data_IF_407109905863
#
_entry.id   IF_407109905863
#
_cell.length_a   1.000
_cell.length_b   1.000
_cell.length_c   1.000
_cell.angle_alpha   90.00
_cell.angle_beta   90.00
_cell.angle_gamma   90.00
#
_symmetry.space_group_name_H-M   'P 1'
#
loop_
_entity.id
_entity.type
_entity.pdbx_description
1 polymer ?
#
# COMPACT_ATOMS: atom_id res chain seq x y z
N UNK A 1 2.84 -6.46 13.09
CA UNK A 1 4.14 -6.49 12.04
C UNK A 1 4.16 -5.06 11.37
N UNK A 2 5.55 -4.92 11.27
CA UNK A 2 5.92 -3.39 10.89
C UNK A 2 5.57 -3.01 9.71
N UNK A 3 5.76 -2.09 8.66
CA UNK A 3 6.12 -1.98 7.26
C UNK A 3 7.51 -2.91 6.72
N UNK A 4 8.48 -3.00 7.63
CA UNK A 4 9.50 -3.45 6.82
C UNK A 4 9.46 -4.86 6.91
N UNK A 5 8.64 -5.67 7.75
CA UNK A 5 8.30 -7.31 7.99
C UNK A 5 7.75 -7.66 6.76
N UNK A 6 6.75 -6.56 5.77
CA UNK A 6 6.29 -6.68 5.12
C UNK A 6 6.39 -7.43 3.75
N UNK A 7 6.10 -8.62 3.29
CA UNK A 7 6.42 -9.21 1.85
C UNK A 7 6.53 -8.26 0.73
N UNK A 8 7.10 -8.91 -0.21
CA UNK A 8 6.93 -7.76 -1.93
C UNK A 8 5.37 -8.05 -1.84
N UNK A 9 4.59 -9.18 -1.74
CA UNK A 9 3.46 -9.31 -2.20
C UNK A 9 2.41 -8.02 -0.80
N UNK A 10 2.81 -8.00 0.25
CA UNK A 10 1.98 -7.18 1.13
C UNK A 10 2.14 -5.82 1.05
N UNK A 11 3.65 -5.29 0.40
CA UNK A 11 3.72 -4.21 0.00
C UNK A 11 3.22 -3.55 -0.89
N UNK A 12 2.90 -4.89 -2.03
CA UNK A 12 2.53 -4.41 -3.47
C UNK A 12 0.74 -4.00 -2.61
N UNK A 13 0.00 -5.03 -1.84
CA UNK A 13 -0.99 -4.80 -1.78
C UNK A 13 -1.72 -3.72 -0.82
N UNK A 14 -0.60 -3.44 -0.12
CA UNK A 14 -0.75 -1.93 0.66
C UNK A 14 -0.89 -0.72 -0.25
N UNK A 15 0.02 -0.98 -1.13
CA UNK A 15 0.00 0.36 -2.04
C UNK A 15 -0.99 0.65 -3.23
N UNK A 16 -1.65 -0.52 -3.35
CA UNK A 16 -2.65 -0.72 -4.04
C UNK A 16 -3.82 0.39 -3.22
N UNK A 17 -3.90 -0.38 -1.94
CA UNK A 17 -5.26 -0.17 -1.13
C UNK A 17 -4.55 1.65 -0.87
N UNK A 18 -3.69 2.18 -1.11
CA UNK A 18 -3.21 3.06 -0.38
C UNK A 18 -3.77 4.34 -1.82
N UNK A 19 -3.51 3.80 -2.76
CA UNK A 19 -3.90 4.32 -4.35
C UNK A 19 -5.49 4.44 -4.50
N UNK A 20 -5.85 3.63 -3.78
CA UNK A 20 -7.71 3.54 -3.54
C UNK A 20 -7.78 4.70 -3.15
N UNK A 21 -7.31 5.09 -1.76
CA UNK A 21 -7.58 6.14 -0.61
C UNK A 21 -7.20 7.25 -1.41
N UNK A 22 -5.96 7.58 -2.40
CA UNK A 22 -5.98 8.51 -2.59
C UNK A 22 -6.91 9.30 -3.79
N UNK A 23 -6.99 7.95 -4.59
CA UNK A 23 -7.80 8.40 -5.86
C UNK A 23 -9.41 8.55 -5.15
N UNK A 24 -9.94 7.61 -4.50
CA UNK A 24 -11.01 8.17 -3.99
C UNK A 24 -12.40 6.88 -4.81
N UNK A 25 -11.86 6.15 -5.81
CA UNK A 25 -12.53 5.04 -6.72
C UNK A 25 -11.15 3.88 -6.86
N UNK A 26 -12.09 2.98 -6.98
CA UNK A 26 -11.21 1.89 -7.24
C UNK A 26 -10.37 1.93 -8.39
N UNK A 27 -8.94 1.70 -8.76
CA UNK A 27 -7.61 2.44 -10.05
C UNK A 27 -7.83 0.95 -10.49
N UNK A 28 -7.80 2.12 -12.05
CA UNK A 28 -7.93 0.89 -13.20
C UNK A 28 -6.55 0.16 -12.90
N UNK A 29 -6.61 -1.06 -14.20
CA UNK A 29 -5.02 -1.62 -14.37
C UNK A 29 -4.15 -0.53 -14.88
N UNK A 30 -4.17 0.47 -15.22
CA UNK A 30 -3.00 1.03 -15.62
C UNK A 30 -2.78 2.19 -14.61
N UNK A 31 -3.58 2.69 -13.52
CA UNK A 31 -3.02 3.23 -12.53
C UNK A 31 -2.57 2.46 -11.64
N UNK A 32 -2.86 1.09 -11.42
CA UNK A 32 -2.19 0.09 -10.82
C UNK A 32 -0.68 0.15 -11.20
N UNK A 33 -0.88 -0.19 -12.66
CA UNK A 33 0.84 -0.39 -12.90
C UNK A 33 1.48 0.70 -12.98
N UNK A 34 1.10 1.44 -12.87
CA UNK A 34 1.78 3.07 -12.34
C UNK A 34 1.54 3.85 -11.14
N UNK A 35 1.48 2.88 -10.01
CA UNK A 35 0.85 3.02 -8.60
C UNK A 35 2.12 3.36 -8.05
N UNK A 36 3.25 3.39 -8.74
CA UNK A 36 4.93 3.47 -8.01
C UNK A 36 5.20 4.99 -8.28
N UNK A 37 4.24 5.57 -9.65
CA UNK A 37 4.38 7.23 -9.73
C UNK A 37 3.66 8.19 -8.71
N UNK A 38 2.37 7.40 -8.40
CA UNK A 38 1.23 7.86 -7.88
C UNK A 38 1.50 8.14 -6.42
N UNK A 39 1.88 6.84 -5.87
CA UNK A 39 2.33 6.40 -4.72
C UNK A 39 3.93 5.60 -4.32
N UNK A 40 4.73 6.31 -3.64
CA UNK A 40 5.80 6.08 -3.76
C UNK A 40 6.41 5.18 -2.57
N UNK A 41 7.02 4.03 -2.53
CA UNK A 41 7.57 3.38 -1.44
C UNK A 41 7.98 4.10 -0.33
N UNK A 42 8.64 5.36 -0.54
CA UNK A 42 9.06 6.24 0.30
C UNK A 42 7.78 7.21 1.20
N UNK A 43 6.78 7.10 0.42
CA UNK A 43 5.71 7.39 0.96
C UNK A 43 5.13 6.80 2.17
N UNK A 44 4.55 5.41 1.06
CA UNK A 44 4.42 4.53 2.44
C UNK A 44 4.91 4.35 3.24
N UNK A 45 6.31 4.25 3.36
CA UNK A 45 7.50 4.44 4.66
C UNK A 45 7.13 4.94 5.37
N UNK A 46 7.12 6.52 5.13
CA UNK A 46 6.90 8.23 6.01
C UNK A 46 5.30 7.59 6.26
N UNK A 47 3.93 7.36 5.91
CA UNK A 47 3.05 7.27 6.74
C UNK A 47 2.81 5.98 6.99
N UNK A 48 3.47 5.16 7.07
CA UNK A 48 2.87 3.89 7.76
C UNK A 48 4.58 3.51 9.01
N UNK A 49 5.15 4.07 9.05
CA UNK A 49 6.25 4.11 9.89
C UNK A 49 5.37 4.02 11.01
N UNK A 50 5.91 2.63 12.02
CA UNK A 50 5.24 2.97 13.25
C UNK A 50 4.29 1.87 13.37
N UNK A 51 3.20 2.03 12.12
CA UNK A 51 1.93 0.92 11.91
C UNK A 51 2.53 -0.37 12.57
N UNK A 52 1.36 -0.94 12.84
CA UNK A 52 1.40 -2.36 13.45
C UNK A 52 0.14 -3.12 12.13
N UNK A 53 0.85 -3.90 11.52
CA UNK A 53 0.32 -4.70 10.69
C UNK A 53 -0.67 -5.51 11.43
N UNK A 54 -2.01 -5.91 11.02
CA UNK A 54 -2.79 -7.54 11.39
C UNK A 54 -3.28 -7.84 10.38
N UNK A 55 -2.59 -8.78 9.65
CA UNK A 55 -2.60 -9.91 9.11
C UNK A 55 -4.32 -9.26 8.52
N UNK A 56 -5.27 -10.30 9.42
CA UNK A 56 -6.63 -10.50 9.83
C UNK A 56 -7.62 -9.03 9.21
N UNK A 57 -7.13 -8.40 10.06
CA UNK A 57 -7.47 -7.20 9.62
C UNK A 57 -7.31 -6.12 8.20
N UNK A 58 -6.26 -5.99 7.64
CA UNK A 58 -5.61 -5.59 7.07
C UNK A 58 -5.78 -6.40 5.63
N UNK A 59 -5.46 -7.73 5.44
CA UNK A 59 -5.31 -8.57 4.23
C UNK A 59 -6.51 -9.41 4.31
N UNK A 60 -7.50 -9.39 5.06
CA UNK A 60 -8.69 -9.58 5.21
C UNK A 60 -9.30 -11.09 4.54
#
# INVERSE_FOLDING_TARGET
MTIDNLTASQREQLKITVLEDVLGYEPSWNEVAFADDIVSDEYIEEEFAGVNFVEEDFWG
#
